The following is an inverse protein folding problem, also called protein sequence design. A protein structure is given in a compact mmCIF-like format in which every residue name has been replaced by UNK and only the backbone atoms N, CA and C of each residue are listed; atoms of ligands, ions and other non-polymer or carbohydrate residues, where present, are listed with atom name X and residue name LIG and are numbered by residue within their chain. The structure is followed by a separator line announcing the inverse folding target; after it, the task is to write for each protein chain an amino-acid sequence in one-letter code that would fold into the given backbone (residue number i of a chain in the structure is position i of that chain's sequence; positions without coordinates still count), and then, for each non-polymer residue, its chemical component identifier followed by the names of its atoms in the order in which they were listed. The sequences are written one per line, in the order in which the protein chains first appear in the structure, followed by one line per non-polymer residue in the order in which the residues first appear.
data_IF_539814407909
#
_entry.id   IF_539814407909
#
_cell.length_a   1.000
_cell.length_b   1.000
_cell.length_c   1.000
_cell.angle_alpha   90.00
_cell.angle_beta   90.00
_cell.angle_gamma   90.00
#
_symmetry.space_group_name_H-M   'P 1'
#
loop_
_entity.id
_entity.type
_entity.pdbx_description
1 polymer ?
#
# COMPACT_ATOMS: atom_id res chain seq x y z
N UNK A 1 4.40 6.19 -30.08
CA UNK A 1 3.92 7.47 -29.10
C UNK A 1 2.31 6.65 -28.56
N UNK A 2 1.58 6.23 -29.28
CA UNK A 2 0.32 5.25 -28.47
C UNK A 2 0.38 4.67 -27.39
N UNK A 3 1.60 3.46 -27.25
CA UNK A 3 1.58 1.92 -26.49
C UNK A 3 1.88 2.70 -25.04
N UNK A 4 3.24 3.70 -24.97
CA UNK A 4 3.43 3.86 -23.52
C UNK A 4 2.36 4.77 -22.25
N UNK A 5 1.85 5.66 -23.67
CA UNK A 5 0.42 6.36 -22.93
C UNK A 5 -0.73 5.14 -22.51
N UNK A 6 -0.69 4.40 -23.41
CA UNK A 6 -1.91 3.30 -23.01
C UNK A 6 -1.69 2.26 -21.97
N UNK A 7 -0.39 1.97 -21.81
CA UNK A 7 0.54 1.26 -20.49
C UNK A 7 0.39 2.27 -19.18
N UNK A 8 1.26 3.15 -19.54
CA UNK A 8 0.80 4.13 -18.39
C UNK A 8 -0.41 4.19 -17.73
N UNK A 9 -1.55 4.34 -18.70
CA UNK A 9 -3.05 4.49 -18.55
C UNK A 9 -3.63 3.00 -17.84
N UNK A 10 -2.96 1.84 -18.23
CA UNK A 10 -3.62 0.74 -17.41
C UNK A 10 -2.82 0.47 -16.42
N UNK A 11 -1.34 0.79 -16.27
CA UNK A 11 -0.63 0.32 -14.58
C UNK A 11 -1.20 1.74 -13.63
N UNK A 12 -1.46 2.96 -14.12
CA UNK A 12 -2.43 3.89 -13.49
C UNK A 12 -3.84 2.91 -13.25
N UNK A 13 -4.48 2.46 -13.75
CA UNK A 13 -5.72 2.08 -14.08
C UNK A 13 -5.60 0.55 -12.92
N UNK A 14 -4.63 -0.05 -12.89
CA UNK A 14 -4.20 -1.29 -12.03
C UNK A 14 -4.24 -1.26 -10.60
N UNK A 15 -3.06 0.34 -10.68
CA UNK A 15 -2.75 0.86 -9.51
C UNK A 15 -4.53 1.51 -8.44
N UNK A 16 -4.95 2.32 -9.43
CA UNK A 16 -6.42 2.58 -8.99
C UNK A 16 -7.24 1.30 -8.92
N UNK A 17 -7.41 0.18 -9.01
CA UNK A 17 -7.86 -1.00 -9.42
C UNK A 17 -7.50 -1.96 -7.61
N UNK A 18 -6.40 -1.23 -7.16
CA UNK A 18 -5.76 -1.86 -6.33
C UNK A 18 -5.75 -1.05 -5.06
N UNK A 19 -7.03 0.34 -4.94
CA UNK A 19 -6.96 1.02 -3.93
C UNK A 19 -7.23 2.36 -4.75
N UNK A 20 -8.58 2.81 -5.05
CA UNK A 20 -9.12 4.20 -4.26
C UNK A 20 -10.54 4.00 -5.11
N UNK A 21 -11.62 4.78 -4.65
CA UNK A 21 -12.87 5.12 -4.84
C UNK A 21 -13.03 6.48 -5.83
N UNK A 22 -13.70 6.17 -6.91
CA UNK A 22 -13.29 7.78 -7.17
C UNK A 22 -13.63 9.00 -7.18
N UNK A 23 -13.17 9.46 -6.68
CA UNK A 23 -13.26 11.17 -6.46
C UNK A 23 -12.60 11.74 -5.71
N UNK A 24 -11.12 12.58 -6.31
CA UNK A 24 -10.61 13.76 -5.37
C UNK A 24 -9.38 14.15 -6.69
N UNK A 25 -9.37 15.19 -6.67
CA UNK A 25 -8.47 16.27 -7.55
C UNK A 25 -7.46 16.29 -6.32
N UNK A 26 -5.97 16.43 -6.94
CA UNK A 26 -4.93 16.76 -6.04
C UNK A 26 -4.40 18.08 -5.95
N UNK A 27 -4.14 18.47 -4.69
CA UNK A 27 -3.78 20.07 -4.79
C UNK A 27 -2.37 20.35 -5.58
N UNK A 28 -2.13 21.46 -6.03
CA UNK A 28 -0.96 21.67 -6.71
C UNK A 28 -0.10 22.36 -5.68
N UNK A 29 1.45 21.92 -5.49
CA UNK A 29 1.95 22.17 -4.56
C UNK A 29 3.03 23.42 -5.78
N UNK A 30 3.58 24.46 -4.86
CA UNK A 30 4.32 25.26 -5.59
C UNK A 30 5.63 25.31 -5.08
N UNK A 31 6.61 25.29 -5.68
CA UNK A 31 8.48 25.55 -5.50
C UNK A 31 8.02 26.57 -4.47
N UNK A 32 8.79 26.98 -3.24
CA UNK A 32 9.28 27.98 -1.93
C UNK A 32 10.69 27.27 -2.33
N UNK A 33 11.52 28.47 -2.72
CA UNK A 33 12.96 28.54 -2.13
C UNK A 33 13.23 28.87 -0.85
N UNK A 34 14.21 28.08 -0.51
CA UNK A 34 15.42 28.71 1.04
C UNK A 34 16.16 28.45 0.87
N UNK A 35 17.32 29.46 1.14
CA UNK A 35 18.92 29.35 0.97
C UNK A 35 19.19 28.81 2.21
N UNK A 36 20.41 27.71 2.11
CA UNK A 36 21.57 26.85 2.78
C UNK A 36 22.12 28.15 3.20
N UNK A 37 22.80 27.98 4.45
CA UNK A 37 23.93 29.09 4.86
C UNK A 37 25.17 28.33 4.52
N UNK A 38 25.70 29.02 4.64
CA UNK A 38 27.36 29.08 4.02
C UNK A 38 28.17 28.17 5.40
N UNK A 39 29.07 27.52 4.75
CA UNK A 39 29.75 26.64 6.05
C UNK A 39 30.95 27.58 6.14
N UNK A 40 31.86 27.87 7.50
CA UNK A 40 33.24 28.09 7.51
C UNK A 40 34.24 27.56 7.01
N UNK A 41 35.49 27.82 6.69
CA UNK A 41 36.69 27.54 5.98
C UNK A 41 37.19 26.59 7.50
N UNK A 42 37.87 25.56 7.24
CA UNK A 42 38.87 25.14 7.90
C UNK A 42 40.34 25.40 7.85
N UNK A 43 41.10 25.64 8.94
CA UNK A 43 42.64 26.13 8.96
C UNK A 43 43.48 25.20 7.69
N UNK A 44 43.90 25.99 6.61
CA UNK A 44 45.33 25.16 5.49
C UNK A 44 46.26 24.56 7.12
N UNK A 45 46.61 23.48 6.90
CA UNK A 45 47.77 22.88 7.42
C UNK A 45 48.81 22.33 6.53
N UNK A 46 49.85 22.97 6.28
CA UNK A 46 50.98 22.87 5.36
C UNK A 46 51.37 21.42 4.98
N UNK A 47 51.60 20.81 3.89
CA UNK A 47 52.03 19.44 3.65
C UNK A 47 53.76 19.74 3.85
N UNK A 48 53.89 18.66 4.86
CA UNK A 48 55.33 18.19 4.66
C UNK A 48 55.95 17.57 3.81
N UNK A 49 57.22 17.91 3.00
CA UNK A 49 57.69 17.20 1.84
C UNK A 49 58.37 15.72 2.16
N UNK A 50 57.37 14.88 1.89
CA UNK A 50 57.75 13.64 1.44
C UNK A 50 58.72 12.66 0.69
N UNK A 51 59.96 12.17 1.29
CA UNK A 51 60.85 11.77 0.38
C UNK A 51 60.45 10.95 -0.69
N UNK A 52 61.30 10.87 -1.89
CA UNK A 52 60.71 9.99 -2.84
C UNK A 52 60.58 8.44 -3.12
N UNK A 53 59.56 7.95 -3.43
CA UNK A 53 59.11 6.50 -3.49
C UNK A 53 60.10 6.06 -4.86
N UNK A 54 60.43 5.11 -4.18
CA UNK A 54 61.12 3.79 -5.26
C UNK A 54 60.78 3.82 -6.39
N UNK A 55 61.23 3.41 -7.46
CA UNK A 55 60.77 2.94 -8.93
C UNK A 55 59.98 1.70 -8.61
N UNK A 56 58.79 2.09 -9.45
CA UNK A 56 57.51 1.17 -9.53
C UNK A 56 58.22 -0.18 -10.33
N UNK A 57 58.22 -0.74 -9.78
CA UNK A 57 58.22 -2.36 -10.21
C UNK A 57 56.91 -2.26 -11.29
N UNK A 58 57.09 -2.56 -11.99
CA UNK A 58 55.70 -3.05 -13.61
C UNK A 58 55.28 -4.14 -12.87
N UNK A 59 54.29 -3.75 -12.43
CA UNK A 59 52.94 -4.72 -12.38
C UNK A 59 52.52 -5.43 -13.79
N UNK A 60 53.02 -6.48 -14.38
CA UNK A 60 52.20 -7.37 -15.36
C UNK A 60 50.48 -6.59 -15.01
N UNK A 61 50.28 -6.28 -15.82
CA UNK A 61 48.46 -6.19 -15.80
C UNK A 61 48.02 -7.55 -15.56
N UNK A 62 46.96 -8.05 -14.44
CA UNK A 62 46.15 -9.61 -14.34
C UNK A 62 45.81 -9.95 -15.65
N UNK A 63 45.98 -10.68 -15.81
CA UNK A 63 45.03 -11.48 -17.13
C UNK A 63 43.63 -11.18 -17.55
N UNK A 64 43.46 -10.94 -18.39
CA UNK A 64 42.35 -10.38 -19.16
C UNK A 64 41.04 -10.56 -17.94
N UNK A 65 40.61 -9.91 -17.20
CA UNK A 65 39.77 -9.59 -16.24
C UNK A 65 38.32 -9.83 -17.43
N UNK A 66 37.38 -11.02 -17.62
CA UNK A 66 36.59 -11.12 -18.12
C UNK A 66 35.73 -10.82 -17.93
N UNK A 67 35.19 -9.44 -18.87
CA UNK A 67 34.15 -8.13 -18.31
C UNK A 67 32.64 -8.96 -18.73
N UNK A 68 32.05 -9.23 -18.28
CA UNK A 68 30.60 -9.88 -18.56
C UNK A 68 29.52 -9.30 -19.36
N UNK A 69 28.92 -9.57 -20.84
CA UNK A 69 27.85 -8.53 -21.09
C UNK A 69 27.26 -8.34 -21.00
N UNK A 70 26.42 -7.47 -21.05
CA UNK A 70 25.03 -7.30 -20.67
C UNK A 70 23.70 -8.47 -20.52
N UNK A 71 23.72 -9.13 -21.60
CA UNK A 71 23.22 -10.02 -21.86
C UNK A 71 23.62 -11.86 -21.35
N UNK A 72 24.77 -11.37 -21.17
CA UNK A 72 25.15 -12.40 -20.16
C UNK A 72 24.65 -12.91 -18.71
N UNK A 73 24.42 -10.72 -18.09
CA UNK A 73 24.40 -10.98 -16.85
C UNK A 73 23.09 -11.19 -16.65
N UNK A 74 22.10 -10.69 -18.11
CA UNK A 74 20.42 -10.68 -18.21
C UNK A 74 20.25 -12.29 -18.35
N UNK A 75 21.29 -13.21 -18.73
CA UNK A 75 20.61 -14.44 -18.77
C UNK A 75 20.56 -15.72 -17.42
N UNK A 76 22.09 -14.59 -16.65
CA UNK A 76 21.97 -15.24 -15.29
C UNK A 76 20.95 -14.60 -14.05
N UNK A 77 20.85 -13.49 -14.44
CA UNK A 77 19.39 -12.73 -13.41
C UNK A 77 18.17 -13.55 -13.79
N UNK A 78 17.81 -13.72 -14.80
CA UNK A 78 16.68 -14.84 -15.67
C UNK A 78 17.07 -16.08 -15.40
N UNK A 79 18.36 -16.70 -14.96
CA UNK A 79 18.24 -18.12 -14.23
C UNK A 79 17.85 -18.38 -12.52
N UNK A 80 18.23 -16.95 -12.26
CA UNK A 80 17.98 -16.92 -10.47
C UNK A 80 15.97 -17.07 -10.18
N UNK A 81 15.68 -16.50 -11.05
CA UNK A 81 14.24 -16.61 -10.71
C UNK A 81 13.64 -17.65 -11.16
N UNK A 82 14.60 -18.86 -11.55
CA UNK A 82 14.65 -20.32 -11.68
C UNK A 82 14.54 -21.05 -11.14
N UNK A 83 15.17 -20.75 -10.32
CA UNK A 83 16.64 -21.99 -9.55
C UNK A 83 16.11 -22.45 -8.61
N UNK A 84 14.65 -22.06 -7.92
CA UNK A 84 13.82 -22.44 -7.08
C UNK A 84 12.98 -21.74 -6.48
N UNK A 85 12.02 -22.33 -5.27
CA UNK A 85 11.31 -21.21 -4.83
C UNK A 85 12.16 -19.66 -4.26
N UNK A 86 11.13 -18.56 -4.36
CA UNK A 86 11.55 -17.24 -3.81
C UNK A 86 10.49 -16.24 -3.37
N UNK A 87 10.82 -15.42 -2.31
CA UNK A 87 9.77 -14.37 -2.38
C UNK A 87 10.54 -13.03 -2.26
N UNK A 88 9.82 -11.91 -2.80
CA UNK A 88 10.06 -10.89 -2.50
C UNK A 88 9.00 -9.76 -2.37
N UNK A 89 9.42 -8.60 -1.99
CA UNK A 89 8.40 -7.64 -1.72
C UNK A 89 8.96 -6.22 -2.57
N UNK A 90 8.25 -5.91 -3.26
CA UNK A 90 8.55 -5.06 -4.53
C UNK A 90 7.79 -3.90 -3.93
N UNK A 91 8.59 -2.74 -4.18
CA UNK A 91 7.62 -1.17 -3.61
C UNK A 91 8.18 -0.78 -5.24
N UNK A 92 6.91 0.14 -5.97
CA UNK A 92 6.62 0.29 -6.80
C UNK A 92 6.07 1.32 -6.84
N UNK A 93 7.25 2.61 -6.85
CA UNK A 93 6.73 4.33 -7.42
C UNK A 93 6.63 4.41 -8.59
N UNK A 94 5.49 4.99 -9.09
CA UNK A 94 5.47 5.77 -10.12
C UNK A 94 5.24 7.48 -10.34
N UNK A 95 5.83 8.20 -10.83
CA UNK A 95 6.02 9.90 -11.16
C UNK A 95 5.46 9.76 -12.56
N UNK A 96 4.88 10.33 -12.51
CA UNK A 96 3.76 10.87 -13.80
C UNK A 96 4.43 12.07 -14.26
N UNK A 97 3.88 12.45 -15.54
CA UNK A 97 4.42 13.96 -16.53
C UNK A 97 3.92 14.72 -15.61
N UNK A 98 3.04 15.31 -15.15
CA UNK A 98 2.72 16.06 -13.45
C UNK A 98 3.23 16.18 -12.22
N UNK A 99 4.43 15.65 -12.02
CA UNK A 99 5.05 15.02 -10.80
C UNK A 99 4.31 14.82 -10.08
N UNK A 100 2.82 14.12 -10.03
CA UNK A 100 2.55 13.29 -9.55
C UNK A 100 2.98 11.90 -8.91
N UNK A 101 3.00 11.66 -8.07
CA UNK A 101 3.80 10.72 -7.41
C UNK A 101 2.71 9.74 -6.98
N UNK A 102 3.01 7.80 -6.95
CA UNK A 102 2.00 7.02 -6.67
C UNK A 102 2.87 6.01 -6.06
N UNK A 103 2.92 5.65 -4.95
CA UNK A 103 3.60 4.43 -4.87
C UNK A 103 2.50 3.17 -4.68
N UNK A 104 2.82 2.05 -4.65
CA UNK A 104 2.54 0.33 -4.17
C UNK A 104 3.57 -0.60 -3.76
N UNK A 105 2.57 -1.47 -2.92
CA UNK A 105 3.69 -2.34 -2.50
C UNK A 105 3.37 -3.94 -3.06
N UNK A 106 3.69 -4.78 -3.60
CA UNK A 106 3.35 -5.98 -4.14
C UNK A 106 4.39 -6.71 -3.06
N UNK A 107 3.50 -8.32 -2.59
CA UNK A 107 4.61 -9.32 -1.95
C UNK A 107 4.11 -10.23 -3.02
N UNK A 108 5.61 -10.77 -3.40
CA UNK A 108 5.60 -11.67 -4.74
C UNK A 108 6.08 -12.65 -4.35
N UNK A 109 5.57 -14.13 -4.72
CA UNK A 109 6.34 -15.60 -4.32
C UNK A 109 5.92 -16.50 -5.52
N UNK A 110 7.45 -16.70 -6.11
CA UNK A 110 7.52 -17.28 -7.45
C UNK A 110 8.27 -18.96 -7.24
N UNK A 111 7.41 -20.15 -7.89
CA UNK A 111 8.47 -21.33 -7.60
C UNK A 111 8.16 -22.00 -8.81
N UNK A 112 8.97 -21.82 -9.87
CA UNK A 112 9.39 -22.24 -11.00
C UNK A 112 8.99 -23.54 -11.65
N UNK A 113 8.93 -24.40 -10.22
CA UNK A 113 9.14 -25.49 -10.70
C UNK A 113 10.31 -26.48 -11.30
N UNK A 114 10.12 -27.79 -11.54
CA UNK A 114 10.36 -28.57 -11.94
C UNK A 114 10.31 -29.75 -12.60
N UNK A 115 10.78 -30.91 -12.60
CA UNK A 115 10.25 -32.23 -13.22
C UNK A 115 9.58 -32.98 -12.22
N UNK A 116 8.00 -32.85 -11.97
CA UNK A 116 7.23 -33.44 -11.25
C UNK A 116 6.85 -32.40 -10.24
N UNK A 117 6.96 -31.13 -10.22
CA UNK A 117 6.26 -29.86 -9.14
C UNK A 117 5.62 -28.78 -10.12
N UNK A 118 4.54 -28.56 -9.81
CA UNK A 118 3.89 -27.84 -10.29
C UNK A 118 4.09 -26.43 -9.99
N UNK A 119 4.61 -25.60 -11.17
CA UNK A 119 5.08 -24.02 -10.97
C UNK A 119 3.70 -23.29 -10.26
N UNK A 120 3.96 -22.91 -9.57
CA UNK A 120 3.66 -21.67 -8.45
C UNK A 120 3.95 -20.42 -8.15
N UNK A 121 2.75 -19.31 -8.44
CA UNK A 121 2.98 -18.21 -8.33
C UNK A 121 2.15 -17.57 -6.92
N UNK A 122 2.46 -16.78 -6.72
CA UNK A 122 1.71 -15.89 -5.55
C UNK A 122 1.89 -14.68 -5.48
N UNK A 123 0.64 -13.90 -5.87
CA UNK A 123 0.99 -12.17 -5.76
C UNK A 123 0.47 -11.28 -4.54
N UNK A 124 0.50 -10.47 -3.67
CA UNK A 124 -0.28 -9.93 -3.10
C UNK A 124 -0.21 -8.58 -3.40
N UNK A 125 -1.49 -7.98 -3.72
CA UNK A 125 -1.17 -6.65 -4.50
C UNK A 125 -2.46 -5.76 -3.71
N UNK A 126 -2.15 -5.94 -2.04
CA UNK A 126 -3.07 -5.11 -1.28
C UNK A 126 -4.23 -5.77 -1.20
N UNK A 127 -5.38 -5.33 -1.85
CA UNK A 127 -6.42 -5.81 -2.15
C UNK A 127 -6.72 -7.26 -2.32
N UNK A 128 -5.83 -7.48 -3.58
CA UNK A 128 -6.30 -9.07 -4.13
C UNK A 128 -5.01 -9.86 -3.79
N UNK A 129 -5.49 -10.95 -3.96
CA UNK A 129 -4.44 -11.81 -3.90
C UNK A 129 -4.69 -13.17 -4.97
N UNK A 130 -3.47 -12.72 -5.77
CA UNK A 130 -3.62 -13.89 -7.28
C UNK A 130 -2.58 -15.26 -6.81
N UNK A 131 -3.34 -16.07 -6.94
CA UNK A 131 -2.47 -17.46 -6.81
C UNK A 131 -2.42 -18.56 -8.14
N UNK A 132 -1.24 -18.79 -8.76
CA UNK A 132 -1.34 -19.00 -9.82
C UNK A 132 -1.25 -20.58 -9.71
N UNK A 133 -1.74 -22.13 -10.13
CA UNK A 133 -1.12 -23.13 -9.72
C UNK A 133 -1.46 -23.90 -11.57
N UNK A 134 -0.22 -24.56 -11.96
CA UNK A 134 -0.60 -25.24 -13.25
C UNK A 134 -1.40 -24.18 -14.29
N UNK A 135 -2.67 -24.67 -14.87
CA UNK A 135 -3.69 -23.89 -15.83
C UNK A 135 -4.45 -23.21 -14.92
N UNK A 136 -4.73 -22.45 -13.53
CA UNK A 136 -6.05 -21.92 -13.20
C UNK A 136 -5.15 -21.27 -12.06
N UNK A 137 -5.56 -20.17 -11.75
CA UNK A 137 -5.19 -18.78 -11.46
C UNK A 137 -6.68 -18.60 -10.88
N UNK A 138 -6.55 -18.59 -9.09
CA UNK A 138 -7.21 -18.00 -8.08
C UNK A 138 -7.35 -17.05 -7.68
N UNK A 139 -8.50 -15.75 -8.07
CA UNK A 139 -8.38 -14.48 -7.56
C UNK A 139 -9.29 -14.51 -5.89
N UNK A 140 -8.64 -13.66 -4.83
CA UNK A 140 -9.57 -13.57 -3.48
C UNK A 140 -9.06 -11.73 -3.91
N UNK A 141 -10.59 -11.54 -3.34
CA UNK A 141 -10.64 -9.88 -2.90
C UNK A 141 -10.50 -9.93 -1.18
N UNK A 142 -9.58 -9.48 -0.53
CA UNK A 142 -9.44 -9.54 0.91
C UNK A 142 -10.80 -9.17 0.88
N UNK A 143 -11.39 -7.94 0.74
CA UNK A 143 -12.52 -7.43 1.05
C UNK A 143 -13.85 -8.09 1.33
N UNK A 144 -13.70 -9.65 0.32
CA UNK A 144 -14.77 -10.51 -0.05
C UNK A 144 -14.52 -11.71 0.36
N UNK A 145 -14.05 -12.29 1.77
CA UNK A 145 -13.76 -13.46 2.66
C UNK A 145 -14.76 -14.81 2.07
N UNK A 146 -15.70 -14.31 1.15
CA UNK A 146 -16.56 -15.23 1.31
C UNK A 146 -16.78 -15.72 0.39
N UNK A 147 -15.84 -15.35 -1.16
CA UNK A 147 -15.98 -15.86 -2.26
C UNK A 147 -13.97 -15.78 -3.11
N UNK A 148 -14.49 -15.87 -3.99
CA UNK A 148 -12.85 -16.70 -4.84
C UNK A 148 -13.61 -16.53 -6.68
N UNK A 149 -12.40 -15.94 -7.09
CA UNK A 149 -12.55 -16.56 -8.75
C UNK A 149 -11.74 -16.81 -8.81
N UNK A 150 -11.63 -17.99 -9.98
CA UNK A 150 -11.33 -19.39 -10.62
C UNK A 150 -10.92 -19.22 -12.01
N UNK A 151 -9.88 -18.89 -12.33
CA UNK A 151 -9.91 -18.28 -14.09
C UNK A 151 -8.61 -19.35 -14.74
N UNK A 152 -9.71 -19.60 -15.86
CA UNK A 152 -8.54 -20.66 -16.69
C UNK A 152 -7.48 -19.89 -16.89
N UNK A 153 -6.16 -20.57 -16.94
CA UNK A 153 -4.75 -19.81 -17.22
C UNK A 153 -4.10 -21.62 -18.32
N UNK A 154 -4.35 -21.00 -19.64
CA UNK A 154 -4.22 -22.15 -20.57
C UNK A 154 -2.29 -21.94 -20.56
N UNK A 155 -1.73 -20.50 -20.85
CA UNK A 155 -0.68 -20.51 -20.81
C UNK A 155 0.80 -20.46 -19.11
N UNK A 156 -0.34 -21.03 -18.38
CA UNK A 156 0.15 -21.24 -16.95
C UNK A 156 1.00 -19.74 -16.36
N UNK A 157 1.19 -19.96 -15.21
CA UNK A 157 1.60 -18.76 -14.28
C UNK A 157 2.04 -17.88 -14.76
N UNK A 158 2.62 -17.50 -15.90
CA UNK A 158 2.95 -16.27 -16.59
C UNK A 158 1.90 -15.31 -16.61
N UNK A 159 2.24 -13.69 -17.02
CA UNK A 159 1.86 -12.71 -17.38
C UNK A 159 0.36 -12.74 -18.24
N UNK A 160 0.08 -13.77 -18.43
CA UNK A 160 -0.87 -13.88 -20.37
C UNK A 160 -2.44 -14.37 -19.74
N UNK A 161 -2.98 -14.15 -18.25
CA UNK A 161 -4.34 -14.29 -18.38
C UNK A 161 -4.98 -12.91 -18.38
N UNK A 162 -5.78 -12.68 -19.43
CA UNK A 162 -6.02 -11.76 -20.04
C UNK A 162 -7.09 -10.89 -19.04
N UNK A 163 -7.69 -11.43 -17.97
CA UNK A 163 -8.81 -11.11 -16.54
C UNK A 163 -7.86 -10.13 -15.79
N UNK A 164 -6.35 -10.62 -15.46
CA UNK A 164 -5.58 -9.15 -14.92
C UNK A 164 -5.00 -8.41 -14.98
N UNK A 165 -4.46 -7.57 -14.29
CA UNK A 165 -4.43 -6.22 -14.77
C UNK A 165 -2.87 -6.78 -15.37
N UNK A 166 -2.32 -6.01 -16.69
CA UNK A 166 -0.45 -6.38 -16.16
C UNK A 166 0.30 -5.62 -15.19
N UNK A 167 0.45 -6.87 -14.94
CA UNK A 167 1.63 -6.25 -13.43
C UNK A 167 3.09 -6.11 -13.82
N UNK A 168 3.41 -5.17 -13.38
CA UNK A 168 5.02 -4.28 -13.76
C UNK A 168 5.85 -5.36 -12.95
N UNK A 169 5.66 -6.62 -13.22
CA UNK A 169 6.53 -7.60 -12.69
C UNK A 169 7.36 -8.19 -13.47
N UNK A 170 8.71 -8.04 -13.40
CA UNK A 170 9.93 -8.37 -15.05
C UNK A 170 10.25 -10.03 -14.27
N UNK A 171 10.19 -9.78 -13.38
CA UNK A 171 10.54 -10.97 -12.34
C UNK A 171 9.23 -12.43 -12.41
N UNK A 172 8.28 -11.92 -13.11
CA UNK A 172 7.15 -12.91 -13.49
C UNK A 172 7.67 -13.66 -14.65
N UNK A 173 7.84 -12.89 -16.05
CA UNK A 173 8.05 -13.19 -16.71
C UNK A 173 9.78 -13.84 -16.47
N UNK A 174 10.76 -13.30 -16.16
CA UNK A 174 11.91 -14.51 -15.83
C UNK A 174 11.58 -15.44 -15.30
N UNK A 175 10.73 -16.02 -14.31
CA UNK A 175 10.61 -16.60 -13.56
C UNK A 175 9.45 -17.72 -14.95
N UNK A 176 8.79 -17.98 -15.41
CA UNK A 176 7.96 -17.89 -16.46
C UNK A 176 8.07 -18.52 -17.95
N UNK A 177 8.69 -17.63 -17.70
CA UNK A 177 8.75 -17.45 -19.95
C UNK A 177 10.32 -17.58 -20.35
N UNK A 178 10.34 -18.10 -21.43
CA UNK A 178 11.76 -18.74 -21.89
C UNK A 178 12.06 -17.83 -22.76
N UNK A 179 11.27 -17.08 -23.62
CA UNK A 179 11.54 -16.07 -24.51
C UNK A 179 12.07 -14.59 -24.20
N UNK A 180 11.01 -14.55 -22.41
CA UNK A 180 11.29 -13.35 -21.83
C UNK A 180 13.02 -12.86 -21.60
N UNK A 181 13.50 -13.89 -21.70
CA UNK A 181 15.28 -13.75 -21.44
C UNK A 181 15.76 -13.30 -22.81
N UNK A 182 15.13 -12.50 -23.76
CA UNK A 182 15.27 -11.88 -24.93
C UNK A 182 15.61 -10.32 -24.51
N UNK A 183 17.15 -10.04 -24.33
CA UNK A 183 17.16 -8.40 -23.52
C UNK A 183 16.64 -7.29 -23.85
N UNK A 184 16.23 -7.58 -24.97
CA UNK A 184 15.07 -6.32 -25.12
C UNK A 184 13.90 -6.54 -24.07
N UNK A 185 13.32 -7.55 -24.40
CA UNK A 185 12.03 -7.58 -23.69
C UNK A 185 12.17 -8.00 -21.78
N UNK A 186 13.44 -7.65 -21.56
CA UNK A 186 13.31 -8.15 -20.08
C UNK A 186 13.02 -7.20 -19.13
N UNK A 187 12.11 -6.04 -19.45
CA UNK A 187 11.67 -5.28 -18.42
C UNK A 187 10.28 -4.94 -19.09
N UNK A 188 9.77 -6.00 -19.77
CA UNK A 188 7.94 -6.51 -20.19
C UNK A 188 7.35 -6.46 -19.03
N UNK A 189 6.10 -6.00 -18.34
CA UNK A 189 5.21 -4.98 -19.25
C UNK A 189 5.49 -3.74 -18.82
N UNK A 190 6.83 -3.21 -18.07
CA UNK A 190 7.65 -1.52 -17.80
C UNK A 190 7.79 -1.17 -19.64
N UNK A 191 8.21 -1.26 -20.30
CA UNK A 191 8.80 -0.87 -21.39
C UNK A 191 8.61 -2.16 -22.68
N UNK A 192 8.19 -2.03 -23.38
CA UNK A 192 8.43 -2.80 -24.88
C UNK A 192 9.84 -3.46 -25.23
N UNK A 193 10.79 -2.50 -24.91
CA UNK A 193 12.20 -2.82 -25.83
C UNK A 193 13.00 -1.87 -24.84
N UNK A 194 14.28 -2.88 -24.26
CA UNK A 194 15.62 -1.72 -23.60
C UNK A 194 16.52 -2.41 -24.79
N UNK A 195 17.17 -1.14 -25.15
CA UNK A 195 18.47 -1.32 -25.78
C UNK A 195 19.80 -1.38 -24.70
N UNK A 196 20.35 -2.24 -24.07
CA UNK A 196 21.40 -2.55 -23.12
C UNK A 196 22.66 -2.20 -23.87
N UNK A 197 23.05 -1.25 -23.65
CA UNK A 197 24.77 -0.51 -23.61
C UNK A 197 25.68 -0.83 -22.76
N UNK A 198 25.44 -1.01 -21.35
CA UNK A 198 26.75 -0.73 -20.42
C UNK A 198 26.07 -2.10 -18.82
N UNK A 199 27.29 -2.81 -18.94
CA UNK A 199 27.30 -3.35 -17.77
C UNK A 199 28.42 -2.62 -16.67
N UNK A 200 28.32 -2.36 -15.57
CA UNK A 200 29.29 -2.30 -14.88
C UNK A 200 29.19 -3.16 -13.18
N UNK A 201 30.56 -3.76 -12.95
CA UNK A 201 30.63 -4.62 -11.85
C UNK A 201 31.05 -4.15 -10.54
N UNK A 202 30.75 -3.63 -9.90
CA UNK A 202 31.23 -3.30 -8.51
C UNK A 202 32.31 -4.63 -7.77
N UNK A 203 33.23 -4.10 -7.80
CA UNK A 203 34.54 -5.54 -7.52
C UNK A 203 34.24 -5.73 -6.03
N UNK A 204 33.94 -4.61 -5.27
CA UNK A 204 33.59 -4.48 -3.81
C UNK A 204 32.53 -5.47 -3.10
N UNK A 205 31.64 -5.34 -3.71
CA UNK A 205 30.02 -5.51 -3.28
C UNK A 205 30.15 -6.23 -4.53
N UNK A 206 30.33 -6.75 -5.24
CA UNK A 206 29.90 -7.65 -6.84
C UNK A 206 28.54 -7.38 -7.00
N UNK A 207 28.00 -6.30 -6.78
CA UNK A 207 26.68 -5.47 -7.35
C UNK A 207 26.84 -5.47 -9.03
N UNK A 208 25.65 -5.36 -9.55
CA UNK A 208 26.52 -5.51 -10.81
C UNK A 208 25.32 -4.47 -11.30
N UNK A 209 25.68 -3.19 -12.11
CA UNK A 209 24.72 -2.29 -12.60
C UNK A 209 24.59 -2.15 -14.08
N UNK A 210 23.15 -2.41 -14.65
CA UNK A 210 22.67 -2.52 -16.33
C UNK A 210 22.24 -0.88 -16.79
N UNK A 211 23.26 -0.60 -17.72
CA UNK A 211 22.02 0.71 -18.40
C UNK A 211 22.30 0.73 -19.93
N UNK A 212 20.79 0.76 -19.87
CA UNK A 212 20.49 0.64 -21.53
C UNK A 212 19.46 1.93 -21.93
N UNK A 213 19.15 1.98 -22.80
CA UNK A 213 18.22 3.02 -24.16
C UNK A 213 16.92 2.31 -24.00
N UNK A 214 15.91 3.47 -23.82
CA UNK A 214 14.56 2.96 -23.94
C UNK A 214 13.71 4.03 -24.70
N UNK A 215 13.24 3.89 -25.79
CA UNK A 215 12.14 5.13 -26.57
C UNK A 215 11.13 5.55 -25.78
N UNK A 216 10.93 6.88 -25.92
CA UNK A 216 12.16 8.31 -25.47
C UNK A 216 12.51 7.84 -24.07
N UNK A 217 13.54 7.71 -23.46
CA UNK A 217 13.99 7.74 -22.14
C UNK A 217 15.46 6.87 -21.84
N UNK A 218 15.65 5.72 -21.12
CA UNK A 218 16.44 5.21 -20.29
C UNK A 218 16.14 4.26 -19.36
N UNK A 219 16.49 3.06 -19.06
CA UNK A 219 16.43 2.13 -18.64
C UNK A 219 18.04 1.67 -17.52
N UNK A 220 17.64 1.53 -15.87
CA UNK A 220 18.77 1.07 -15.41
C UNK A 220 18.52 -0.32 -14.33
N UNK A 221 18.98 -1.34 -13.91
CA UNK A 221 19.23 -2.15 -13.37
C UNK A 221 19.92 -2.43 -12.04
N UNK A 222 20.01 -2.75 -10.92
CA UNK A 222 20.54 -2.73 -9.76
C UNK A 222 20.60 -4.31 -9.39
N UNK A 223 21.99 -5.02 -10.04
CA UNK A 223 21.46 -6.47 -9.56
C UNK A 223 22.47 -7.10 -8.38
N UNK A 224 22.16 -7.92 -7.35
CA UNK A 224 23.06 -8.25 -6.47
C UNK A 224 23.59 -9.48 -6.87
N UNK A 225 25.36 -8.64 -6.12
CA UNK A 225 26.59 -9.68 -5.94
C UNK A 225 26.54 -10.88 -4.94
N UNK A 226 25.70 -11.02 -4.28
CA UNK A 226 25.90 -12.66 -3.50
C UNK A 226 24.36 -13.49 -4.17
N UNK A 227 23.67 -12.77 -4.26
CA UNK A 227 22.39 -13.62 -4.92
C UNK A 227 21.98 -12.66 -6.21
N UNK A 228 22.62 -13.26 -7.21
CA UNK A 228 22.03 -12.74 -8.79
C UNK A 228 20.66 -12.43 -8.67
N UNK A 229 20.23 -11.78 -8.40
CA UNK A 229 18.33 -11.43 -8.01
C UNK A 229 18.53 -9.33 -8.19
N UNK A 230 17.07 -9.10 -9.01
CA UNK A 230 17.18 -7.60 -8.84
C UNK A 230 16.97 -6.94 -7.47
N UNK A 231 17.90 -5.84 -7.53
CA UNK A 231 17.64 -4.99 -6.06
C UNK A 231 16.75 -3.72 -7.04
N UNK A 232 16.87 -2.96 -8.01
CA UNK A 232 16.50 -2.27 -8.02
C UNK A 232 16.32 -2.20 -9.47
N UNK A 233 15.60 -1.85 -10.22
CA UNK A 233 14.74 -1.10 -11.46
C UNK A 233 13.81 0.12 -11.80
N UNK A 234 15.12 1.05 -12.70
CA UNK A 234 14.14 2.33 -12.69
C UNK A 234 14.03 2.76 -14.10
N UNK A 235 13.13 3.00 -14.98
CA UNK A 235 13.14 3.20 -15.89
C UNK A 235 12.34 4.77 -16.23
N UNK A 236 13.12 5.78 -16.84
CA UNK A 236 12.73 7.24 -16.92
C UNK A 236 11.91 7.13 -18.63
N UNK A 237 11.20 8.18 -18.83
CA UNK A 237 10.20 8.44 -19.83
C UNK A 237 9.82 9.02 -20.21
N UNK A 238 9.25 9.94 -21.40
CA UNK A 238 9.31 10.84 -22.06
C UNK A 238 10.27 11.84 -20.98
N UNK A 239 11.82 11.44 -21.70
CA UNK A 239 12.93 12.36 -21.38
C UNK A 239 12.90 12.83 -20.10
N UNK A 240 12.54 11.91 -18.79
CA UNK A 240 12.39 11.86 -17.45
C UNK A 240 11.27 12.79 -16.73
N UNK A 241 10.45 13.47 -17.75
CA UNK A 241 9.00 13.82 -17.32
C UNK A 241 8.35 12.71 -16.48
N UNK A 242 8.30 11.12 -17.02
CA UNK A 242 7.76 10.61 -16.00
C UNK A 242 8.64 9.27 -15.83
N UNK A 243 8.78 8.42 -14.84
CA UNK A 243 9.71 7.60 -14.33
C UNK A 243 8.97 6.49 -13.71
N UNK A 244 9.52 5.32 -13.51
CA UNK A 244 8.63 3.66 -12.68
C UNK A 244 10.22 3.52 -12.41
N UNK A 245 9.81 3.31 -10.65
CA UNK A 245 10.85 2.78 -10.17
C UNK A 245 10.44 1.64 -9.51
N UNK A 246 11.07 0.25 -9.31
CA UNK A 246 11.04 -0.74 -8.61
C UNK A 246 12.07 -0.71 -7.59
N UNK A 247 11.85 -1.27 -6.47
CA UNK A 247 12.80 -1.49 -5.74
C UNK A 247 12.30 -2.85 -4.84
N UNK A 248 13.26 -3.36 -4.47
CA UNK A 248 13.08 -5.22 -4.10
C UNK A 248 13.80 -5.40 -3.09
N UNK A 249 13.47 -6.06 -1.95
CA UNK A 249 13.55 -6.48 -1.00
C UNK A 249 13.47 -7.87 -1.12
N UNK A 250 14.52 -8.85 -0.76
CA UNK A 250 13.97 -10.60 -0.26
C UNK A 250 13.63 -10.85 0.90
N UNK A 251 12.55 -11.31 0.61
CA UNK A 251 12.03 -11.85 2.21
C UNK A 251 11.69 -13.54 2.40
N UNK A 252 11.28 -14.02 3.19
CA UNK A 252 11.37 -15.21 3.84
C UNK A 252 10.38 -16.17 3.14
N UNK A 253 10.68 -16.89 1.87
CA UNK A 253 10.63 -17.73 0.75
C UNK A 253 9.31 -18.46 1.36
N UNK A 254 9.48 -19.05 2.90
CA UNK A 254 8.37 -20.04 3.47
C UNK A 254 8.43 -21.25 2.72
N UNK A 255 7.40 -22.21 3.04
CA UNK A 255 7.05 -23.36 1.89
C UNK A 255 5.92 -23.10 0.81
N UNK A 256 6.21 -23.35 -0.01
CA UNK A 256 5.27 -23.14 -1.48
C UNK A 256 4.18 -24.20 -1.24
N UNK A 257 3.70 -25.25 -0.99
CA UNK A 257 2.66 -26.08 -0.17
C UNK A 257 1.75 -25.24 0.56
N UNK A 258 2.27 -24.31 1.15
CA UNK A 258 1.51 -23.15 1.88
C UNK A 258 1.12 -21.92 1.20
N UNK A 259 1.54 -21.84 -0.07
CA UNK A 259 1.24 -20.31 -0.41
C UNK A 259 -0.28 -20.42 -0.92
N UNK A 260 -0.71 -21.43 -1.35
CA UNK A 260 -2.37 -21.71 -1.64
C UNK A 260 -2.89 -21.20 -0.57
N UNK A 261 -3.71 -20.00 -0.71
CA UNK A 261 -4.96 -19.26 -0.41
C UNK A 261 -5.82 -20.50 0.25
N UNK A 262 -6.72 -20.05 1.14
CA UNK A 262 -7.90 -21.22 1.86
C UNK A 262 -9.05 -20.94 0.86
N UNK A 263 -9.58 -21.61 0.40
CA UNK A 263 -10.37 -21.11 -0.44
C UNK A 263 -11.55 -22.04 0.44
N UNK A 264 -11.25 -22.90 1.50
CA UNK A 264 -12.77 -23.61 1.68
C UNK A 264 -13.50 -22.98 2.30
N UNK A 265 -14.66 -23.35 2.36
CA UNK A 265 -15.82 -22.80 2.70
C UNK A 265 -15.89 -21.38 1.52
N UNK A 266 -15.58 -20.59 1.14
CA UNK A 266 -15.70 -19.43 -0.21
C UNK A 266 -16.77 -20.05 -1.05
N UNK A 267 -17.38 -18.92 -1.85
CA UNK A 267 -17.89 -19.42 -2.88
C UNK A 267 -17.07 -19.55 -4.06
N UNK A 268 -17.17 -20.60 -5.07
CA UNK A 268 -16.29 -19.81 -6.68
C UNK A 268 -17.52 -18.93 -7.00
N UNK A 269 -16.76 -17.76 -7.93
CA UNK A 269 -17.77 -16.81 -8.40
C UNK A 269 -17.01 -16.81 -10.34
N UNK A 270 -17.71 -16.97 -11.05
CA UNK A 270 -17.67 -17.00 -12.52
C UNK A 270 -17.09 -15.73 -12.91
N UNK A 271 -16.73 -14.33 -12.23
CA UNK A 271 -16.22 -13.66 -12.55
C UNK A 271 -15.21 -12.74 -11.64
N UNK A 272 -14.53 -11.73 -12.11
CA UNK A 272 -13.81 -11.13 -11.24
C UNK A 272 -14.82 -9.62 -11.20
N UNK A 273 -15.96 -10.00 -11.59
CA UNK A 273 -16.75 -8.78 -11.36
C UNK A 273 -17.85 -8.70 -9.99
N UNK A 274 -17.87 -10.00 -9.74
CA UNK A 274 -18.44 -11.04 -8.97
C UNK A 274 -18.04 -11.07 -7.50
N UNK A 275 -16.69 -10.86 -7.33
CA UNK A 275 -15.64 -10.63 -6.60
C UNK A 275 -15.73 -9.45 -5.55
N UNK A 276 -16.70 -8.52 -6.76
CA UNK A 276 -16.37 -7.38 -5.57
C UNK A 276 -17.47 -7.53 -4.68
N UNK A 277 -16.77 -6.72 -3.32
CA UNK A 277 -17.84 -6.38 -2.28
C UNK A 277 -19.44 -5.83 -2.36
N UNK A 278 -20.18 -6.80 -2.00
CA UNK A 278 -21.46 -6.02 -2.61
C UNK A 278 -21.68 -4.42 -2.09
N UNK A 279 -21.85 -3.94 -2.35
CA UNK A 279 -22.46 -2.78 -2.00
C UNK A 279 -22.59 -2.56 -0.53
N UNK A 280 -22.12 -1.29 0.63
CA UNK A 280 -22.69 -1.17 1.57
C UNK A 280 -24.02 -0.64 1.87
N UNK A 281 -24.79 -0.60 2.57
CA UNK A 281 -26.51 -0.56 2.79
C UNK A 281 -26.03 1.00 3.49
N UNK A 282 -25.16 1.43 3.45
CA UNK A 282 -25.00 2.69 4.50
C UNK A 282 -23.92 3.43 3.35
N UNK A 283 -23.82 4.28 2.59
CA UNK A 283 -23.63 5.14 1.82
C UNK A 283 -22.49 6.86 2.47
N UNK A 284 -21.45 7.24 1.96
CA UNK A 284 -20.70 8.06 2.78
C UNK A 284 -21.84 9.21 2.49
N UNK A 285 -22.23 10.11 3.69
CA UNK A 285 -23.12 11.12 3.63
C UNK A 285 -24.06 10.95 4.47
N UNK A 286 -24.71 9.38 4.01
CA UNK A 286 -26.29 9.27 4.60
C UNK A 286 -25.76 9.46 6.26
N UNK A 287 -27.19 9.28 6.66
CA UNK A 287 -27.22 9.43 8.49
C UNK A 287 -27.09 8.18 9.18
N UNK A 288 -25.92 7.54 9.97
CA UNK A 288 -26.43 6.39 10.75
C UNK A 288 -27.66 6.40 11.32
N UNK A 289 -27.72 4.62 10.64
CA UNK A 289 -28.75 3.96 12.14
C UNK A 289 -28.46 4.25 13.55
N UNK A 290 -29.54 4.03 14.74
CA UNK A 290 -28.82 3.89 15.90
C UNK A 290 -28.11 2.80 16.26
N UNK A 291 -27.11 2.93 16.60
CA UNK A 291 -25.66 2.14 17.09
C UNK A 291 -26.58 1.24 18.18
N UNK A 292 -27.43 1.46 19.11
CA UNK A 292 -27.37 1.37 20.50
C UNK A 292 -26.25 1.20 21.31
N UNK A 293 -24.96 1.90 21.40
CA UNK A 293 -24.03 2.24 22.06
C UNK A 293 -24.03 2.05 23.13
N UNK A 294 -22.85 1.16 24.04
CA UNK A 294 -23.38 0.81 25.87
C UNK A 294 -21.86 0.74 25.81
N UNK A 295 -21.69 1.04 27.14
CA UNK A 295 -20.56 1.45 27.99
C UNK A 295 -20.04 0.07 28.60
N UNK A 296 -18.87 -0.06 29.12
CA UNK A 296 -18.61 -1.43 29.60
C UNK A 296 -19.37 -1.95 30.71
N UNK A 297 -20.18 -0.91 31.62
CA UNK A 297 -20.93 -1.22 32.68
C UNK A 297 -22.43 -1.35 32.09
N UNK A 298 -22.38 -1.57 30.92
CA UNK A 298 -23.68 -1.50 30.00
C UNK A 298 -25.01 -0.52 29.91
N UNK A 299 -24.67 0.78 30.59
CA UNK A 299 -24.99 1.93 30.26
C UNK A 299 -25.35 2.46 29.14
N UNK A 300 -26.38 2.98 28.42
CA UNK A 300 -26.79 3.56 27.32
C UNK A 300 -25.51 4.87 27.24
N UNK A 301 -25.14 4.67 25.74
CA UNK A 301 -24.18 5.77 25.33
C UNK A 301 -24.55 6.05 24.38
N UNK A 302 -24.65 7.28 23.95
CA UNK A 302 -24.99 8.17 22.40
C UNK A 302 -23.89 9.12 21.88
N UNK A 303 -23.69 8.58 20.58
CA UNK A 303 -22.53 9.24 19.94
C UNK A 303 -22.52 10.76 19.55
N UNK A 304 -24.09 10.98 19.89
CA UNK A 304 -24.40 12.71 19.04
C UNK A 304 -24.33 13.56 20.79
N UNK A 305 -24.74 12.90 22.02
CA UNK A 305 -24.44 13.72 22.63
C UNK A 305 -23.02 14.11 23.17
N UNK A 306 -22.04 13.18 22.78
CA UNK A 306 -20.72 13.14 23.04
C UNK A 306 -20.38 14.32 22.10
N UNK A 307 -20.86 14.25 20.98
CA UNK A 307 -20.27 15.30 19.74
C UNK A 307 -20.85 16.55 20.00
N UNK A 308 -22.18 16.65 20.69
CA UNK A 308 -22.88 17.94 21.04
C UNK A 308 -21.93 18.50 22.16
N UNK A 309 -21.90 17.76 23.18
CA UNK A 309 -21.00 17.90 24.66
C UNK A 309 -19.64 18.54 24.40
N UNK A 310 -18.61 18.11 23.31
CA UNK A 310 -17.38 18.39 22.62
C UNK A 310 -17.57 19.53 21.97
N UNK A 311 -19.08 20.75 21.53
CA UNK A 311 -18.67 21.59 20.96
C UNK A 311 -19.02 22.82 21.73
N UNK A 312 -18.20 22.87 22.90
CA UNK A 312 -17.80 24.14 23.17
C UNK A 312 -17.96 25.58 22.63
N UNK A 313 -18.99 25.83 21.42
CA UNK A 313 -18.99 26.05 20.55
C UNK A 313 -18.14 26.78 19.42
N UNK A 314 -16.13 26.38 19.23
CA UNK A 314 -15.61 27.06 18.53
C UNK A 314 -14.63 25.93 17.46
N UNK A 315 -15.16 24.64 17.54
CA UNK A 315 -14.60 23.59 16.63
C UNK A 315 -15.26 22.50 16.18
N UNK A 316 -15.58 22.59 14.45
CA UNK A 316 -16.45 21.21 14.34
C UNK A 316 -15.85 19.92 15.12
N UNK A 317 -16.86 19.01 15.53
CA UNK A 317 -16.40 17.87 15.97
C UNK A 317 -16.76 16.39 14.96
N UNK A 318 -15.92 15.35 15.18
CA UNK A 318 -15.51 14.37 14.37
C UNK A 318 -15.68 13.09 15.25
N UNK A 319 -16.59 12.71 15.11
CA UNK A 319 -16.87 11.05 15.65
C UNK A 319 -15.78 9.82 14.78
N UNK A 320 -15.23 9.26 15.55
CA UNK A 320 -14.03 8.29 15.25
C UNK A 320 -14.56 6.83 15.99
N UNK A 321 -15.35 6.10 15.52
CA UNK A 321 -15.55 4.72 16.03
C UNK A 321 -14.57 3.13 15.25
N UNK A 322 -13.99 2.62 16.02
CA UNK A 322 -13.43 2.15 15.54
C UNK A 322 -14.16 0.48 15.78
N UNK A 323 -15.27 -0.02 15.16
CA UNK A 323 -16.08 -0.98 14.92
C UNK A 323 -15.35 -2.58 15.10
N UNK A 324 -15.46 -3.27 15.88
CA UNK A 324 -14.82 -4.63 15.77
C UNK A 324 -15.78 -5.79 15.98
N UNK A 325 -15.73 -7.33 15.43
CA UNK A 325 -16.39 -8.26 15.95
C UNK A 325 -15.89 -8.81 17.35
N UNK A 326 -16.36 -8.72 18.43
CA UNK A 326 -15.81 -9.20 19.53
C UNK A 326 -15.34 -10.88 18.83
N UNK A 327 -14.54 -11.47 19.42
CA UNK A 327 -13.40 -12.62 19.74
C UNK A 327 -12.50 -12.75 18.00
N UNK A 328 -12.79 -11.88 16.68
CA UNK A 328 -12.14 -11.73 15.93
C UNK A 328 -11.09 -11.19 15.08
N UNK A 329 -11.93 -9.79 15.16
CA UNK A 329 -11.53 -8.45 15.06
C UNK A 329 -10.32 -7.47 16.00
N UNK A 330 -10.12 -8.26 17.14
CA UNK A 330 -8.87 -7.26 18.37
C UNK A 330 -8.00 -6.85 17.24
N UNK A 331 -6.98 -7.82 16.93
CA UNK A 331 -5.92 -7.36 16.84
C UNK A 331 -5.77 -5.95 15.72
N UNK A 332 -6.63 -6.20 14.87
CA UNK A 332 -7.05 -5.60 13.30
C UNK A 332 -7.03 -4.06 14.00
N UNK A 333 -8.33 -4.19 15.05
CA UNK A 333 -9.20 -3.16 16.07
C UNK A 333 -7.77 -2.44 16.65
N UNK A 334 -6.89 -2.96 17.46
CA UNK A 334 -5.84 -2.62 18.49
C UNK A 334 -5.28 -1.74 17.15
N UNK A 335 -4.58 -2.16 16.46
CA UNK A 335 -3.99 -1.41 15.51
C UNK A 335 -4.70 0.15 14.65
N UNK A 336 -5.84 -0.14 14.32
CA UNK A 336 -6.61 0.83 13.91
C UNK A 336 -6.54 1.61 15.20
N UNK A 337 -6.67 1.54 16.13
CA UNK A 337 -6.97 2.59 17.25
C UNK A 337 -5.60 3.01 17.38
N UNK A 338 -4.60 2.45 17.67
CA UNK A 338 -2.71 2.96 17.43
C UNK A 338 -2.80 3.76 16.11
N UNK A 339 -3.14 3.33 15.26
CA UNK A 339 -3.23 4.10 13.42
C UNK A 339 -4.08 5.88 14.14
N UNK A 340 -5.09 5.72 14.41
CA UNK A 340 -6.07 6.21 14.53
C UNK A 340 -5.36 7.41 15.41
N UNK A 341 -5.23 7.24 16.91
CA UNK A 341 -4.50 8.29 18.03
C UNK A 341 -3.18 9.10 17.08
N UNK A 342 -2.76 8.46 16.16
CA UNK A 342 -1.09 8.98 15.56
C UNK A 342 -1.43 9.91 14.42
N UNK A 343 -2.59 9.37 13.62
CA UNK A 343 -2.91 10.49 12.45
C UNK A 343 -3.67 11.46 13.27
N UNK A 344 -4.34 11.24 14.07
CA UNK A 344 -4.67 12.52 15.05
C UNK A 344 -4.04 13.31 15.47
N UNK A 345 -2.98 13.00 15.86
CA UNK A 345 -1.44 13.83 16.02
C UNK A 345 -0.86 14.20 15.07
N UNK A 346 -0.92 13.78 14.07
CA UNK A 346 -0.42 14.27 13.15
C UNK A 346 -1.10 15.85 12.17
N UNK A 347 -2.56 14.78 12.68
CA UNK A 347 -3.58 16.19 12.08
C UNK A 347 -3.40 17.64 13.13
N UNK A 348 -3.25 17.46 14.05
CA UNK A 348 -2.96 18.55 15.43
C UNK A 348 -1.91 19.34 15.29
N UNK A 349 -0.64 18.68 14.79
CA UNK A 349 0.69 18.94 14.13
C UNK A 349 0.56 19.73 13.23
N UNK A 350 -0.14 19.16 12.34
CA UNK A 350 -0.36 20.55 11.15
C UNK A 350 -1.13 21.29 10.76
N UNK A 351 -2.01 21.42 11.89
CA UNK A 351 -2.78 22.63 12.03
C UNK A 351 -2.26 23.64 12.81
N UNK A 352 -1.66 23.53 14.14
CA UNK A 352 -0.24 24.27 14.78
C UNK A 352 0.14 24.90 14.00
N UNK A 353 0.82 24.55 12.84
CA UNK A 353 1.65 24.75 12.00
C UNK A 353 0.46 25.82 10.85
N UNK A 354 -0.54 25.46 10.76
CA UNK A 354 -1.50 26.09 9.86
C UNK A 354 -2.36 27.10 10.46
N UNK A 355 -2.14 27.40 11.73
CA UNK A 355 -3.06 28.00 12.17
C UNK A 355 -4.66 27.96 11.80
N UNK A 356 -4.47 26.84 11.31
CA UNK A 356 -5.96 26.43 11.33
C UNK A 356 -7.25 26.25 12.47
N UNK A 357 -8.11 26.26 12.58
CA UNK A 357 -9.02 25.31 13.19
C UNK A 357 -9.44 24.16 13.33
N UNK A 358 -9.04 23.38 14.12
CA UNK A 358 -9.06 21.91 14.45
C UNK A 358 -10.33 21.01 14.38
N UNK A 359 -10.92 20.00 13.99
CA UNK A 359 -11.73 19.54 14.42
C UNK A 359 -11.60 18.33 15.59
N UNK A 360 -12.26 19.10 16.52
CA UNK A 360 -11.98 17.88 17.65
C UNK A 360 -12.32 16.71 17.53
N UNK A 361 -11.37 15.66 17.39
CA UNK A 361 -11.70 14.16 16.94
C UNK A 361 -12.08 13.38 18.54
N UNK A 362 -13.39 12.79 18.39
CA UNK A 362 -13.91 11.54 19.44
C UNK A 362 -13.54 10.22 19.02
N UNK A 363 -12.97 9.69 19.79
CA UNK A 363 -12.11 8.23 19.09
C UNK A 363 -12.63 7.84 20.07
N UNK A 364 -13.17 6.31 20.02
CA UNK A 364 -13.72 4.95 20.42
C UNK A 364 -13.59 3.98 19.94
N UNK A 365 -13.00 2.89 20.28
CA UNK A 365 -12.83 1.15 19.95
C UNK A 365 -14.52 0.94 20.72
N UNK A 366 -15.21 0.28 19.34
CA UNK A 366 -16.84 -0.29 19.86
C UNK A 366 -16.50 -1.92 19.80
N UNK A 367 -16.75 -2.67 20.31
CA UNK A 367 -16.99 -4.02 20.21
C UNK A 367 -18.33 -4.29 19.83
N UNK A 368 -18.75 -5.37 19.06
CA UNK A 368 -19.51 -5.45 18.04
C UNK A 368 -20.30 -7.08 18.46
N UNK A 369 -21.32 -7.22 18.99
CA UNK A 369 -21.59 -8.58 19.72
C UNK A 369 -22.79 -8.60 19.49
N UNK A 370 -23.07 -10.27 19.01
CA UNK A 370 -24.57 -10.83 19.10
C UNK A 370 -25.44 -10.69 20.10
N UNK A 371 -26.87 -10.19 19.94
CA UNK A 371 -27.38 -9.75 21.13
C UNK A 371 -27.45 -10.79 22.33
N UNK A 372 -27.66 -11.73 22.11
CA UNK A 372 -27.09 -13.18 23.08
C UNK A 372 -25.81 -13.26 24.10
N UNK A 373 -25.13 -12.59 23.07
CA UNK A 373 -23.48 -12.47 23.83
C UNK A 373 -23.08 -11.46 24.60
N UNK A 374 -24.35 -10.46 24.88
CA UNK A 374 -24.29 -9.32 25.63
C UNK A 374 -24.84 -9.49 26.92
N UNK A 375 -23.42 -9.76 27.69
CA UNK A 375 -23.91 -10.20 29.15
C UNK A 375 -22.53 -9.35 29.72
N UNK A 376 -22.72 -8.64 31.08
CA UNK A 376 -21.87 -8.16 31.97
C UNK A 376 -20.40 -8.73 32.04
N UNK A 377 -20.88 -10.11 32.06
CA UNK A 377 -19.46 -11.38 32.25
C UNK A 377 -18.43 -11.23 31.21
N UNK A 378 -19.24 -11.41 29.90
CA UNK A 378 -18.92 -11.31 28.62
C UNK A 378 -18.16 -10.25 27.86
N UNK A 379 -19.02 -9.41 28.37
CA UNK A 379 -18.26 -7.59 28.00
C UNK A 379 -16.96 -7.17 28.83
N UNK A 380 -17.21 -7.96 30.27
CA UNK A 380 -15.89 -7.42 30.75
C UNK A 380 -14.94 -8.41 30.55
N UNK A 381 -14.96 -9.62 30.23
CA UNK A 381 -13.91 -10.66 29.50
C UNK A 381 -13.56 -9.92 28.47
N UNK A 382 -13.77 -9.22 27.14
CA UNK A 382 -13.77 -8.91 26.00
C UNK A 382 -12.85 -7.47 26.26
N UNK A 383 -13.41 -6.74 27.39
CA UNK A 383 -12.70 -5.23 27.60
C UNK A 383 -11.52 -5.19 28.36
N UNK A 384 -11.20 -6.43 28.62
CA UNK A 384 -10.06 -6.83 29.84
C UNK A 384 -8.43 -6.25 28.74
N UNK A 385 -8.75 -6.84 27.21
CA UNK A 385 -7.80 -6.27 25.77
C UNK A 385 -7.69 -4.93 26.00
N UNK A 386 -8.78 -4.09 26.34
CA UNK A 386 -8.53 -2.49 25.95
C UNK A 386 -8.25 -1.99 27.14
N UNK A 387 -8.25 -2.53 28.66
CA UNK A 387 -8.20 -2.21 29.75
C UNK A 387 -6.59 -2.23 30.15
N UNK A 388 -5.87 -3.01 29.10
CA UNK A 388 -4.41 -2.72 29.71
C UNK A 388 -3.97 -1.65 28.80
N UNK A 389 -4.75 -1.06 27.70
CA UNK A 389 -4.27 0.16 26.93
C UNK A 389 -5.15 1.42 27.81
N UNK A 390 -5.75 1.32 28.47
CA UNK A 390 -6.12 2.65 28.97
C UNK A 390 -7.20 2.99 28.40
N UNK A 391 -8.09 2.28 27.93
CA UNK A 391 -9.37 3.01 26.90
C UNK A 391 -10.19 2.06 27.25
N UNK A 392 -11.68 2.52 27.65
CA UNK A 392 -12.96 1.96 28.15
C UNK A 392 -13.32 2.25 26.91
N UNK A 393 -13.62 0.51 26.16
CA UNK A 393 -14.33 0.37 25.15
C UNK A 393 -16.07 0.80 25.19
N UNK A 394 -16.40 1.05 23.70
CA UNK A 394 -17.98 1.24 23.62
C UNK A 394 -18.20 -0.41 23.43
N UNK A 395 -19.85 -0.73 23.26
CA UNK A 395 -19.98 -2.01 22.73
C UNK A 395 -21.24 -1.49 22.20
N UNK A 396 -21.81 -2.18 21.10
CA UNK A 396 -23.12 -2.54 20.20
C UNK A 396 -23.76 -4.15 19.78
N UNK A 397 -25.21 -3.63 20.49
CA UNK A 397 -25.33 -5.26 19.95
C UNK A 397 -26.34 -5.82 19.15
N UNK A 398 -25.45 -4.74 17.89
CA UNK A 398 -26.73 -4.77 16.34
C UNK A 398 -26.34 -5.89 15.42
N UNK A 399 -25.09 -6.72 16.13
CA UNK A 399 -24.92 -8.15 15.87
C UNK A 399 -23.83 -7.72 14.96
N UNK A 400 -23.22 -8.83 14.32
CA UNK A 400 -22.65 -9.19 12.51
C UNK A 400 -22.79 -8.05 11.72
N UNK A 401 -24.35 -7.92 11.06
CA UNK A 401 -24.92 -7.75 10.24
C UNK A 401 -24.80 -5.78 10.12
N UNK A 402 -24.47 -5.42 11.48
CA UNK A 402 -24.21 -4.20 11.57
C UNK A 402 -22.51 -3.86 10.79
N UNK A 403 -21.73 -4.75 10.75
CA UNK A 403 -20.14 -4.25 10.29
C UNK A 403 -20.80 -4.33 8.94
N UNK A 404 -21.47 -5.45 8.48
CA UNK A 404 -21.57 -5.78 6.99
C UNK A 404 -21.96 -4.51 6.38
N UNK A 405 -23.19 -3.36 6.96
CA UNK A 405 -23.76 -2.42 6.51
C UNK A 405 -22.61 -1.32 5.66
N UNK A 406 -21.60 -1.30 6.81
CA UNK A 406 -20.37 -0.78 6.59
C UNK A 406 -19.57 -1.21 5.54
N UNK A 407 -19.06 -2.28 5.54
CA UNK A 407 -18.07 -3.06 4.97
C UNK A 407 -18.14 -4.37 4.86
N UNK A 408 -19.18 -4.97 4.20
CA UNK A 408 -19.73 -6.18 3.81
C UNK A 408 -17.93 -7.41 3.78
N UNK A 409 -18.06 -8.43 5.06
CA UNK A 409 -17.22 -9.19 5.52
C UNK A 409 -16.26 -8.35 6.25
N UNK A 410 -15.87 -7.29 6.85
CA UNK A 410 -14.64 -6.98 7.41
C UNK A 410 -15.14 -7.68 9.37
N UNK A 411 -14.19 -7.86 9.70
CA UNK A 411 -14.03 -8.05 10.97
C UNK A 411 -13.66 -6.79 11.67
N UNK A 412 -13.18 -5.62 10.80
CA UNK A 412 -13.27 -4.97 11.70
C UNK A 412 -12.64 -3.31 10.48
N UNK A 413 -13.33 -2.28 11.53
CA UNK A 413 -13.61 -0.92 10.74
C UNK A 413 -13.39 0.37 12.02
N UNK A 414 -12.76 1.33 10.96
CA UNK A 414 -12.92 3.02 11.79
C UNK A 414 -14.09 3.17 10.82
N UNK A 415 -15.18 4.02 11.43
CA UNK A 415 -16.22 5.14 10.51
C UNK A 415 -15.85 6.68 11.01
N UNK A 416 -15.68 7.11 10.40
CA UNK A 416 -15.55 8.39 10.55
C UNK A 416 -17.12 9.34 10.19
N UNK A 417 -17.64 10.02 11.36
CA UNK A 417 -19.17 10.64 11.52
C UNK A 417 -19.11 12.02 11.80
N UNK A 418 -19.78 12.95 11.00
CA UNK A 418 -19.82 14.19 11.51
C UNK A 418 -20.57 14.53 12.53
N UNK A 419 -20.89 15.72 12.85
CA UNK A 419 -21.86 16.66 14.07
C UNK A 419 -23.44 15.90 14.14
N UNK A 420 -23.64 15.69 12.38
CA UNK A 420 -25.41 15.29 12.36
C UNK A 420 -25.43 13.65 12.14
N UNK A 421 -24.35 12.85 12.75
CA UNK A 421 -24.00 11.71 12.39
C UNK A 421 -24.05 10.94 11.15
N UNK A 422 -23.89 11.68 10.35
CA UNK A 422 -23.92 11.16 9.39
C UNK A 422 -22.41 10.79 8.73
N UNK A 423 -21.99 9.89 8.00
CA UNK A 423 -21.25 8.56 7.60
C UNK A 423 -20.64 9.72 6.88
N UNK A 424 -19.20 10.15 7.33
CA UNK A 424 -18.39 11.00 6.31
C UNK A 424 -17.29 10.04 5.60
N UNK A 425 -16.61 8.61 6.69
CA UNK A 425 -15.63 7.71 5.55
C UNK A 425 -15.69 6.50 6.19
N UNK A 426 -15.55 5.28 5.48
CA UNK A 426 -15.14 4.27 6.15
C UNK A 426 -14.04 3.47 5.66
N UNK A 427 -12.81 3.13 6.79
CA UNK A 427 -11.60 2.39 6.93
C UNK A 427 -11.38 0.85 7.32
N UNK A 428 -11.56 0.47 6.11
CA UNK A 428 -11.05 -1.18 6.55
C UNK A 428 -10.11 -1.73 7.05
N UNK A 429 -9.67 -2.28 8.36
CA UNK A 429 -9.01 -2.56 9.25
C UNK A 429 -8.43 -4.24 8.73
N UNK A 430 -9.00 -5.31 8.30
CA UNK A 430 -8.56 -6.40 8.75
C UNK A 430 -7.60 -6.57 7.64
N UNK A 431 -6.88 -7.80 8.26
CA UNK A 431 -5.48 -8.25 7.50
C UNK A 431 -4.76 -6.80 7.45
N UNK A 432 -5.06 -5.53 8.02
CA UNK A 432 -3.79 -4.41 8.09
C UNK A 432 -2.96 -4.05 9.88
N UNK A 433 -3.02 -4.79 10.57
CA UNK A 433 -2.17 -5.25 11.82
C UNK A 433 -0.87 -4.76 11.72
N UNK A 434 -0.19 -5.59 10.44
CA UNK A 434 1.18 -5.33 10.09
C UNK A 434 1.43 -3.59 9.14
N UNK A 435 0.62 -3.22 8.55
CA UNK A 435 1.00 -1.92 7.85
C UNK A 435 0.59 -0.70 8.84
N UNK A 436 1.28 -0.18 9.62
CA UNK A 436 0.40 1.09 10.51
C UNK A 436 0.79 2.28 9.74
N UNK A 437 2.24 2.10 9.13
CA UNK A 437 2.24 3.64 8.24
C UNK A 437 1.11 3.98 7.37
N UNK A 438 0.40 2.63 6.24
CA UNK A 438 -0.65 2.82 5.69
C UNK A 438 -1.68 3.12 5.98
N UNK A 439 -1.85 2.45 7.37
CA UNK A 439 -3.33 2.76 8.02
C UNK A 439 -3.01 4.29 9.02
N UNK A 440 -2.45 5.08 8.97
CA UNK A 440 -2.27 6.24 9.59
C UNK A 440 -2.48 7.50 8.56
N UNK A 441 -1.69 6.74 7.45
CA UNK A 441 -2.01 7.81 6.22
C UNK A 441 -3.39 7.69 5.64
N UNK A 442 -4.05 6.58 5.54
CA UNK A 442 -5.69 6.41 5.34
C UNK A 442 -6.77 6.94 6.11
N UNK A 443 -6.18 7.12 7.44
CA UNK A 443 -6.92 7.69 8.29
C UNK A 443 -6.79 9.31 8.04
N UNK A 444 -5.59 9.30 8.06
CA UNK A 444 -5.25 11.05 8.17
C UNK A 444 -5.92 11.70 6.52
N UNK A 445 -6.05 11.14 5.48
CA UNK A 445 -6.69 11.77 4.38
C UNK A 445 -8.32 11.66 4.64
N UNK A 446 -8.63 10.58 5.21
CA UNK A 446 -10.14 10.70 5.78
C UNK A 446 -11.01 11.37 6.59
N UNK A 447 -9.97 11.77 7.82
CA UNK A 447 -9.87 12.92 8.38
C UNK A 447 -10.13 14.31 7.74
N UNK A 448 -9.27 14.26 6.87
CA UNK A 448 -9.11 15.79 5.94
C UNK A 448 -10.27 15.71 5.13
N UNK A 449 -10.76 14.63 4.64
CA UNK A 449 -12.17 14.44 3.67
C UNK A 449 -13.66 14.83 4.59
N UNK A 450 -13.27 14.17 5.76
CA UNK A 450 -14.59 14.82 6.34
C UNK A 450 -14.64 15.76 6.89
N UNK A 451 -13.45 17.13 7.55
CA UNK A 451 -13.65 18.04 7.79
C UNK A 451 -13.47 19.28 6.66
N UNK A 452 -13.21 18.57 5.41
CA UNK A 452 -13.59 19.85 3.92
C UNK A 452 -15.25 19.29 3.84
N UNK A 453 -15.87 18.47 4.00
CA UNK A 453 -17.23 17.98 3.67
C UNK A 453 -17.71 18.83 4.68
N UNK A 454 -17.49 18.56 6.18
CA UNK A 454 -18.47 19.62 7.03
C UNK A 454 -17.62 21.00 7.14
N UNK A 455 -16.55 21.52 6.78
CA UNK A 455 -16.34 22.92 6.39
C UNK A 455 -17.52 24.08 5.67
N UNK A 456 -17.89 23.47 4.65
CA UNK A 456 -18.78 23.94 3.25
C UNK A 456 -20.35 23.73 4.07
N UNK A 457 -20.44 23.43 5.38
CA UNK A 457 -21.99 23.98 5.51
C UNK A 457 -22.30 24.92 5.98
N UNK A 458 -20.52 25.50 6.91
CA UNK A 458 -20.50 26.77 7.94
C UNK A 458 -20.60 28.01 6.54
N UNK A 459 -21.45 28.27 5.94
CA UNK A 459 -21.63 29.75 5.16
C UNK A 459 -21.70 30.34 6.62
N UNK A 460 -20.96 31.23 6.53
CA UNK A 460 -20.85 32.34 7.46
C UNK A 460 -22.16 33.34 7.71
N UNK A 461 -22.89 32.59 8.51
CA UNK A 461 -24.66 33.46 8.54
C UNK A 461 -24.14 35.10 8.88
N UNK A 462 -24.55 35.36 7.84
CA UNK A 462 -24.36 37.03 7.45
C UNK A 462 -24.81 37.52 8.63
N UNK A 463 -23.68 37.79 9.53
CA UNK A 463 -23.95 39.01 11.06
C UNK A 463 -25.13 39.87 10.53
N UNK A 464 -25.96 40.72 11.26
CA UNK A 464 -27.19 41.17 10.22
C UNK A 464 -25.88 42.76 10.41
N UNK A 465 -25.67 43.55 9.44
CA UNK A 465 -25.09 44.50 9.74
C UNK A 465 -25.65 44.97 10.96
N UNK A 466 -24.27 45.43 12.05
CA UNK A 466 -25.18 46.40 12.96
C UNK A 466 -25.45 47.59 12.43
N UNK A 467 -26.77 48.05 12.68
CA UNK A 467 -27.59 49.00 12.53
C UNK A 467 -26.33 50.59 13.39
N UNK A 468 -25.74 51.53 12.70
CA UNK A 468 -25.12 52.69 13.26
C UNK A 468 -26.30 53.09 13.96
N UNK A 469 -26.12 53.00 15.18
CA UNK A 469 -26.49 54.48 16.36
C UNK A 469 -25.95 55.28 15.88
#
# INVERSE_FOLDING_TARGET
MNVARRMLAALLVGCLAAGYAPGQEAPTTQPGDAPVPASAPLPLIDPQPADAPPPALATTPPADAWTPTPAQILAQLAASYRGGPLAERVRLRVVGEAGRERTSRVELRLDAGDEGRPRRMRVDLGRYTLYAEGEEVHVLDRYNPGAYAALANPAGPGLGVGALPLLPLPQIAWAFDAEAIEPTRMLAPLVDAVAWRQADVDAASGQTWLRGDVSPGSANLLIGGETPRLISARVALAHGLASVRLEVEAIPEGDPAKWAPDVIGRRRVASLAELRPPQPDIDVGERLPSLGLMTSDLRLWTLREELAASVNGRAPAIGALVLYRAGQGEADAQAGWLALHEARLQHERRAAVERRPLPRILARPVGVLELDEVTPERVRELGAIWVSRQVDPGWTSTGRAMLDRFATGSHAIVILVNREERLGAVVRLDGRAGEPEGLIQDLSDAFEAVARASSIEITPEVLPAAEPR
#
